data_IF_772408529667
#
_entry.id   IF_772408529667
#
_cell.length_a   1.000
_cell.length_b   1.000
_cell.length_c   1.000
_cell.angle_alpha   90.00
_cell.angle_beta   90.00
_cell.angle_gamma   90.00
#
_symmetry.space_group_name_H-M   'P 1'
#
loop_
_entity.id
_entity.type
_entity.pdbx_description
1 polymer ?
#
# COMPACT_ATOMS: atom_id res chain seq x y z
N UNK A 1 -8.63 -16.66 -9.61
CA UNK A 1 -7.83 -14.96 -9.38
C UNK A 1 -8.96 -14.05 -9.22
N UNK A 2 -8.25 -13.47 -7.76
CA UNK A 2 -9.24 -11.96 -7.14
C UNK A 2 -8.28 -10.89 -7.00
N UNK A 3 -8.87 -9.73 -7.84
CA UNK A 3 -8.44 -8.46 -7.65
C UNK A 3 -8.66 -7.39 -6.83
N UNK A 4 -7.52 -6.88 -5.76
CA UNK A 4 -8.00 -6.13 -5.15
C UNK A 4 -7.12 -4.74 -5.22
N UNK A 5 -8.18 -3.64 -5.49
CA UNK A 5 -7.19 -2.26 -5.91
C UNK A 5 -7.05 -1.71 -4.24
N UNK A 6 -5.98 -1.24 -4.47
CA UNK A 6 -5.18 -0.99 -3.37
C UNK A 6 -5.03 0.74 -3.86
N UNK A 7 -5.41 1.98 -2.31
CA UNK A 7 -5.18 3.24 -2.15
C UNK A 7 -4.53 3.25 -1.08
N UNK A 8 -4.26 4.62 -0.54
CA UNK A 8 -4.02 4.87 0.69
C UNK A 8 -4.15 6.58 0.66
N UNK A 9 -3.68 6.88 1.84
CA UNK A 9 -3.80 8.40 2.19
C UNK A 9 -4.48 9.44 1.24
N UNK A 10 -5.57 8.98 1.33
CA UNK A 10 -6.78 10.00 0.93
C UNK A 10 -6.62 11.11 1.19
N UNK A 11 -6.85 11.49 2.08
CA UNK A 11 -6.58 13.02 3.15
C UNK A 11 -7.72 13.66 2.57
N UNK A 12 -9.05 13.12 2.78
CA UNK A 12 -10.29 13.78 2.40
C UNK A 12 -10.66 15.14 3.52
N UNK A 13 -10.56 15.71 2.62
CA UNK A 13 -10.64 17.86 3.82
C UNK A 13 -9.10 18.05 3.14
N UNK A 14 -8.89 19.19 4.25
CA UNK A 14 -7.63 20.34 3.88
C UNK A 14 -6.13 19.51 3.11
N UNK A 15 -6.22 18.59 3.26
CA UNK A 15 -4.64 18.16 2.40
C UNK A 15 -5.12 17.32 1.10
N UNK A 16 -6.16 17.17 1.28
CA UNK A 16 -6.12 16.83 -0.89
C UNK A 16 -6.11 17.51 -1.85
N UNK A 17 -5.87 17.07 -2.58
CA UNK A 17 -5.35 18.23 -4.00
C UNK A 17 -6.77 18.64 -5.07
N UNK A 18 -7.73 17.79 -4.73
CA UNK A 18 -9.01 18.23 -5.33
C UNK A 18 -10.25 18.26 -4.86
N UNK A 19 -11.28 19.28 -4.87
CA UNK A 19 -12.23 18.85 -4.54
C UNK A 19 -13.16 18.08 -4.41
N UNK A 20 -13.07 17.25 -5.11
CA UNK A 20 -13.43 15.66 -5.22
C UNK A 20 -13.56 15.06 -4.25
N UNK A 21 -12.23 15.69 -3.06
CA UNK A 21 -12.08 14.75 -2.39
C UNK A 21 -11.94 15.52 -0.82
N UNK A 22 -13.45 16.50 -1.13
CA UNK A 22 -12.62 17.50 0.16
C UNK A 22 -14.48 17.82 0.82
N UNK A 23 -14.86 18.18 2.51
CA UNK A 23 -15.91 18.28 2.27
C UNK A 23 -16.48 19.60 1.41
N UNK A 24 -17.95 19.51 0.87
CA UNK A 24 -18.51 20.33 0.14
C UNK A 24 -18.23 22.27 0.72
N UNK A 25 -17.37 22.71 -0.12
CA UNK A 25 -17.04 24.32 0.53
C UNK A 25 -16.12 24.04 1.38
N UNK A 26 -15.71 23.39 2.07
CA UNK A 26 -14.06 23.45 2.22
C UNK A 26 -12.70 23.95 1.71
N UNK A 27 -11.81 24.91 1.98
CA UNK A 27 -10.92 25.35 1.32
C UNK A 27 -10.01 24.10 1.20
N UNK A 28 -9.50 23.41 0.23
CA UNK A 28 -8.32 22.79 0.42
C UNK A 28 -7.19 23.20 0.10
N UNK A 29 -5.49 23.21 0.60
CA UNK A 29 -4.26 23.96 0.33
C UNK A 29 -3.71 23.77 -0.97
N UNK A 30 -4.16 23.07 -1.94
CA UNK A 30 -3.73 22.26 -3.46
C UNK A 30 -5.43 22.61 -4.42
N UNK A 31 -5.42 23.37 -5.13
CA UNK A 31 -6.48 22.85 -6.18
C UNK A 31 -6.06 23.18 -7.64
N UNK A 32 -6.35 22.01 -8.09
CA UNK A 32 -5.57 21.95 -9.35
C UNK A 32 -6.67 22.50 -10.23
N UNK A 33 -7.08 23.26 -10.61
CA UNK A 33 -7.92 23.66 -11.59
C UNK A 33 -8.43 23.03 -13.26
N UNK A 34 -9.21 22.76 -13.53
CA UNK A 34 -8.96 22.27 -14.98
C UNK A 34 -8.41 20.82 -15.21
N UNK A 35 -8.21 20.38 -13.89
CA UNK A 35 -7.61 18.80 -14.94
C UNK A 35 -8.58 17.46 -15.00
N UNK A 36 -8.41 16.57 -15.30
CA UNK A 36 -9.45 15.34 -15.46
C UNK A 36 -9.98 15.14 -13.99
N UNK A 37 -11.15 14.86 -14.12
CA UNK A 37 -11.59 14.40 -12.70
C UNK A 37 -10.71 12.63 -11.84
N UNK A 38 -10.41 12.95 -10.73
CA UNK A 38 -9.52 12.44 -9.88
C UNK A 38 -10.45 10.74 -10.03
N UNK A 39 -11.63 11.02 -9.42
CA UNK A 39 -12.81 10.34 -8.68
C UNK A 39 -13.11 9.49 -10.52
N UNK A 40 -13.75 10.35 -11.32
CA UNK A 40 -14.53 9.55 -12.53
C UNK A 40 -12.86 8.70 -13.19
N UNK A 41 -12.01 8.97 -13.36
CA UNK A 41 -11.18 8.01 -13.84
C UNK A 41 -10.36 7.24 -13.01
N UNK A 42 -10.75 7.33 -11.66
CA UNK A 42 -10.38 6.15 -11.10
C UNK A 42 -11.60 4.96 -11.15
N UNK A 43 -12.63 5.18 -11.18
CA UNK A 43 -13.75 4.45 -11.69
C UNK A 43 -13.37 3.68 -12.67
N UNK A 44 -13.12 4.47 -13.70
CA UNK A 44 -13.06 3.83 -14.95
C UNK A 44 -11.55 2.45 -15.04
N UNK A 45 -10.79 3.13 -14.34
CA UNK A 45 -9.51 1.75 -14.21
C UNK A 45 -10.23 0.76 -13.41
N UNK A 46 -11.34 0.82 -12.03
CA UNK A 46 -11.55 -0.09 -11.10
C UNK A 46 -12.74 -0.64 -12.17
N UNK A 47 -13.22 -0.66 -12.80
CA UNK A 47 -13.92 -1.22 -13.70
C UNK A 47 -13.10 -1.79 -15.03
N UNK A 48 -12.53 -1.04 -15.48
CA UNK A 48 -11.34 -2.22 -16.43
C UNK A 48 -11.07 -3.00 -16.18
N UNK A 49 -10.23 -2.85 -15.09
CA UNK A 49 -9.80 -4.26 -14.11
C UNK A 49 -10.38 -5.03 -13.52
N UNK A 50 -12.13 -5.04 -13.93
CA UNK A 50 -12.93 -5.72 -12.44
C UNK A 50 -12.23 -6.13 -11.52
N UNK A 51 -12.14 -4.88 -10.30
CA UNK A 51 -11.61 -4.79 -9.37
C UNK A 51 -12.91 -5.53 -8.35
N UNK A 52 -12.53 -6.35 -7.39
CA UNK A 52 -13.27 -6.94 -6.73
C UNK A 52 -13.75 -6.67 -5.16
N UNK A 53 -12.30 -5.95 -4.41
CA UNK A 53 -12.15 -5.31 -3.71
C UNK A 53 -11.38 -3.79 -3.71
N UNK A 54 -11.78 -3.32 -2.54
CA UNK A 54 -10.92 -1.59 -2.33
C UNK A 54 -10.37 -1.77 -1.35
N UNK A 55 -9.13 -2.08 -1.12
CA UNK A 55 -8.67 -2.02 0.27
C UNK A 55 -7.69 -0.46 0.53
N UNK A 56 -8.09 0.01 1.65
CA UNK A 56 -7.25 1.59 1.78
C UNK A 56 -6.59 1.76 2.72
N UNK A 57 -5.55 2.03 2.71
CA UNK A 57 -4.43 1.22 4.00
C UNK A 57 -4.01 2.45 4.69
N UNK A 58 -5.10 3.30 5.28
CA UNK A 58 -5.25 4.34 6.08
C UNK A 58 -5.19 5.87 5.53
N UNK A 59 -5.22 6.71 6.47
CA UNK A 59 -5.13 7.88 6.47
C UNK A 59 -6.32 8.81 5.30
N UNK A 60 -7.50 8.06 5.73
CA UNK A 60 -8.71 8.68 4.85
C UNK A 60 -9.28 9.96 5.04
N UNK A 61 -9.03 10.69 5.93
CA UNK A 61 -9.29 12.20 6.36
C UNK A 61 -8.12 12.98 6.53
N UNK A 62 -8.15 13.98 6.52
CA UNK A 62 -6.79 15.00 6.74
C UNK A 62 -6.62 15.23 8.23
N UNK A 63 -7.57 15.31 8.96
CA UNK A 63 -7.88 15.68 10.59
C UNK A 63 -8.70 15.28 11.30
N UNK A 64 -9.41 13.81 10.88
CA UNK A 64 -9.79 12.96 11.67
C UNK A 64 -11.49 13.76 12.08
N UNK A 65 -11.86 14.56 11.32
CA UNK A 65 -12.49 15.28 12.02
C UNK A 65 -14.05 14.27 11.41
N UNK A 66 -15.71 14.10 12.30
CA UNK A 66 -16.61 13.43 12.03
C UNK A 66 -17.28 13.88 10.48
N UNK A 67 -17.11 15.25 10.08
CA UNK A 67 -17.48 15.51 8.89
C UNK A 67 -16.52 15.14 7.38
N UNK A 68 -15.12 14.87 7.62
CA UNK A 68 -14.13 14.36 6.87
C UNK A 68 -14.79 13.00 6.63
N UNK A 69 -14.42 12.34 8.08
CA UNK A 69 -15.15 10.91 7.90
C UNK A 69 -16.67 10.22 7.28
N UNK A 70 -17.45 11.35 7.44
CA UNK A 70 -18.81 11.02 6.52
C UNK A 70 -19.16 11.45 4.97
N UNK A 71 -18.35 12.36 4.64
CA UNK A 71 -18.50 12.92 3.13
C UNK A 71 -17.38 11.39 2.67
N UNK A 72 -16.21 11.37 3.30
CA UNK A 72 -15.34 10.44 2.56
C UNK A 72 -15.80 8.89 2.71
N UNK A 73 -16.72 8.44 3.41
CA UNK A 73 -17.23 7.60 3.54
C UNK A 73 -18.02 7.13 1.88
N UNK A 74 -19.26 8.47 1.65
CA UNK A 74 -19.96 8.53 1.16
C UNK A 74 -19.08 8.82 -0.03
N UNK A 75 -18.26 9.23 -0.33
CA UNK A 75 -17.53 9.64 -1.70
C UNK A 75 -16.50 7.70 -2.12
N UNK A 76 -16.09 6.91 -1.09
CA UNK A 76 -15.50 6.35 -1.25
C UNK A 76 -16.10 4.69 -1.56
N UNK A 77 -17.45 5.02 -1.15
CA UNK A 77 -18.68 3.73 -1.19
C UNK A 77 -19.62 4.63 -2.56
N UNK A 78 -19.60 5.72 -2.95
CA UNK A 78 -20.04 5.59 -4.25
C UNK A 78 -18.86 5.52 -5.23
N UNK A 79 -18.15 5.68 -5.33
CA UNK A 79 -16.93 4.74 -6.17
C UNK A 79 -16.69 3.28 -6.20
N UNK A 80 -16.93 2.64 -5.40
CA UNK A 80 -16.93 1.45 -4.80
C UNK A 80 -18.07 0.61 -5.67
N UNK A 81 -19.23 1.28 -5.32
CA UNK A 81 -20.99 0.83 -6.12
C UNK A 81 -20.82 1.35 -7.20
N UNK A 82 -20.55 2.54 -8.08
CA UNK A 82 -20.09 2.71 -9.23
C UNK A 82 -19.13 1.91 -10.13
N UNK A 83 -18.28 1.79 -9.54
CA UNK A 83 -16.86 0.56 -10.16
C UNK A 83 -17.93 -0.87 -10.00
N UNK A 84 -18.54 -1.30 -9.80
CA UNK A 84 -19.16 -2.42 -9.40
C UNK A 84 -19.05 -3.63 -7.94
N UNK A 85 -18.05 -2.43 -7.67
CA UNK A 85 -17.40 -3.50 -6.17
C UNK A 85 -18.91 -3.49 -4.86
N UNK A 86 -19.02 -4.42 -4.20
CA UNK A 86 -20.10 -4.49 -3.31
C UNK A 86 -19.29 -3.26 -2.01
N UNK A 87 -20.31 -3.02 -1.21
CA UNK A 87 -19.67 -2.51 0.15
C UNK A 87 -19.25 -2.92 1.06
N UNK A 88 -19.49 -4.23 1.22
CA UNK A 88 -19.03 -5.00 1.97
C UNK A 88 -17.50 -5.74 1.64
N UNK A 89 -17.15 -5.36 0.49
CA UNK A 89 -15.87 -5.42 0.03
C UNK A 89 -15.04 -4.26 0.44
N UNK A 90 -15.20 -3.39 0.55
CA UNK A 90 -14.81 -2.48 0.72
C UNK A 90 -13.86 -2.32 2.28
N UNK A 91 -12.16 -2.21 2.22
CA UNK A 91 -12.11 -2.91 3.74
C UNK A 91 -10.82 -1.43 3.63
N UNK A 92 -10.84 -1.08 4.77
CA UNK A 92 -9.69 -0.12 5.28
C UNK A 92 -9.10 -0.42 6.81
N UNK A 93 -7.84 0.47 6.99
CA UNK A 93 -7.14 0.41 8.22
C UNK A 93 -7.11 2.06 8.52
N UNK A 94 -6.78 2.35 9.19
CA UNK A 94 -6.84 4.03 10.18
C UNK A 94 -5.50 4.25 9.97
N UNK A 95 -4.76 5.25 9.51
CA UNK A 95 -3.85 5.76 9.46
C UNK A 95 -3.74 7.50 10.53
N UNK A 96 -2.63 7.96 10.81
CA UNK A 96 -2.48 8.80 12.12
C UNK A 96 -2.93 10.01 11.64
N UNK A 97 -3.45 10.46 10.68
CA UNK A 97 -4.53 11.37 10.13
C UNK A 97 -5.94 11.08 10.40
N UNK A 98 -6.47 9.71 10.74
CA UNK A 98 -7.88 9.33 11.03
C UNK A 98 -7.64 9.68 12.64
N UNK A 99 -7.05 10.20 13.45
CA UNK A 99 -7.34 10.45 14.70
C UNK A 99 -7.38 12.01 14.78
N UNK A 100 -8.58 11.84 15.59
CA UNK A 100 -9.60 13.49 15.62
C UNK A 100 -8.29 14.12 16.91
N UNK A 101 -7.15 14.74 16.60
CA UNK A 101 -5.99 15.04 17.19
C UNK A 101 -6.70 16.42 18.32
N UNK A 102 -7.57 16.88 18.27
CA UNK A 102 -8.41 18.02 19.44
C UNK A 102 -8.74 17.20 20.18
N UNK A 103 -9.48 16.33 20.14
CA UNK A 103 -10.07 15.07 21.18
C UNK A 103 -8.74 14.51 21.81
N UNK A 104 -7.81 13.85 21.17
CA UNK A 104 -6.72 13.63 22.27
C UNK A 104 -5.35 14.64 22.87
N UNK A 105 -6.21 16.11 22.97
CA UNK A 105 -5.88 17.18 23.46
C UNK A 105 -6.41 17.36 24.39
N UNK A 106 -7.72 17.05 24.55
CA UNK A 106 -8.41 17.70 25.28
C UNK A 106 -7.99 17.46 26.80
N UNK A 107 -7.20 16.17 27.25
CA UNK A 107 -6.58 15.78 28.42
C UNK A 107 -5.71 16.69 29.06
N UNK A 108 -5.23 18.00 28.58
CA UNK A 108 -4.17 18.66 28.82
C UNK A 108 -5.30 19.76 29.66
N UNK A 109 -6.63 19.41 29.32
CA UNK A 109 -7.80 20.69 29.98
C UNK A 109 -7.46 20.24 31.59
N UNK A 110 -7.13 19.11 32.27
CA UNK A 110 -7.29 18.95 33.49
C UNK A 110 -6.24 19.29 33.91
N UNK A 111 -6.28 20.13 35.37
CA UNK A 111 -5.09 20.79 36.03
C UNK A 111 -4.79 19.55 37.51
N UNK A 112 -3.51 18.97 37.14
CA UNK A 112 -2.58 18.33 38.33
C UNK A 112 -3.21 18.83 39.74
N UNK A 113 -4.38 18.52 40.36
CA UNK A 113 -4.66 19.01 41.77
C UNK A 113 -3.55 18.40 42.52
N UNK A 114 -2.98 17.14 42.41
CA UNK A 114 -2.84 16.12 43.42
C UNK A 114 -1.47 15.26 42.84
N UNK A 115 -0.73 15.15 43.15
CA UNK A 115 0.85 14.43 42.97
C UNK A 115 0.54 12.96 42.31
N UNK A 116 -0.50 12.41 42.79
CA UNK A 116 -1.49 11.07 42.45
C UNK A 116 -2.00 11.44 41.24
N UNK A 117 -2.39 12.34 40.41
CA UNK A 117 -3.25 12.29 39.68
C UNK A 117 -2.91 11.37 38.68
N UNK A 118 -3.59 10.52 37.89
CA UNK A 118 -2.99 9.55 36.65
C UNK A 118 -3.10 9.96 35.88
N UNK A 119 -1.99 11.07 35.24
CA UNK A 119 -1.72 11.36 34.03
C UNK A 119 -2.20 10.81 32.16
N UNK A 120 -1.23 9.58 32.52
CA UNK A 120 -1.20 9.02 31.52
C UNK A 120 -2.01 7.85 31.46
N UNK A 121 -2.57 7.67 31.74
CA UNK A 121 -3.98 6.89 31.98
C UNK A 121 -5.10 7.86 31.46
N UNK A 122 -5.19 9.09 31.84
CA UNK A 122 -5.83 10.02 31.47
C UNK A 122 -6.06 10.35 30.07
N UNK A 123 -4.62 10.46 29.40
CA UNK A 123 -3.96 10.99 28.41
C UNK A 123 -4.28 9.84 27.41
N UNK A 124 -3.86 8.35 27.72
CA UNK A 124 -4.48 7.32 26.75
C UNK A 124 -6.29 6.93 26.85
N UNK A 125 -7.20 7.32 27.62
CA UNK A 125 -8.29 7.23 27.46
C UNK A 125 -9.00 8.65 26.80
N UNK A 126 -8.81 9.80 26.38
CA UNK A 126 -8.70 10.85 25.15
C UNK A 126 -8.00 9.99 24.01
N UNK A 127 -6.72 9.82 24.18
CA UNK A 127 -6.36 9.33 22.73
C UNK A 127 -6.74 7.97 22.28
N UNK A 128 -7.58 7.34 23.22
CA UNK A 128 -8.36 5.91 22.84
C UNK A 128 -9.46 6.33 21.91
N UNK A 129 -10.29 6.81 22.55
CA UNK A 129 -11.59 7.89 22.44
C UNK A 129 -11.29 8.44 20.95
N UNK A 130 -10.41 9.68 20.75
CA UNK A 130 -9.93 9.94 19.11
C UNK A 130 -9.87 9.21 17.76
N UNK A 131 -8.90 8.03 18.58
CA UNK A 131 -8.97 6.74 17.68
C UNK A 131 -9.65 6.23 17.19
N UNK A 132 -10.75 6.03 17.91
CA UNK A 132 -12.40 5.82 17.54
C UNK A 132 -13.17 6.49 17.05
N UNK A 133 -12.65 7.80 16.32
CA UNK A 133 -13.61 8.60 16.00
C UNK A 133 -13.91 7.98 14.90
N UNK A 134 -13.77 7.49 13.54
CA UNK A 134 -13.76 6.93 12.26
C UNK A 134 -15.09 5.66 13.07
N UNK A 135 -15.20 4.64 14.29
CA UNK A 135 -15.90 4.01 14.14
C UNK A 135 -17.39 4.40 14.61
N UNK A 136 -17.34 5.95 15.41
CA UNK A 136 -18.63 6.31 15.49
C UNK A 136 -19.18 6.67 14.09
N UNK A 137 -17.81 7.48 13.25
CA UNK A 137 -19.05 8.50 11.95
C UNK A 137 -18.62 7.70 10.99
N UNK A 138 -18.55 6.44 10.34
CA UNK A 138 -18.96 5.91 9.26
C UNK A 138 -19.76 4.79 9.80
N UNK A 139 -20.50 4.62 8.87
CA UNK A 139 -21.70 3.86 8.58
C UNK A 139 -21.82 2.45 8.76
N UNK A 140 -20.68 2.23 8.08
CA UNK A 140 -20.23 1.16 7.08
C UNK A 140 -19.06 -0.02 7.93
N UNK A 141 -19.02 0.40 9.13
CA UNK A 141 -18.28 -0.59 10.06
C UNK A 141 -17.73 -1.65 9.33
N UNK A 142 -16.56 -1.72 9.55
CA UNK A 142 -16.15 -3.44 8.84
C UNK A 142 -16.57 -4.62 10.02
N UNK A 143 -17.27 -5.18 8.73
CA UNK A 143 -17.21 -6.68 9.75
C UNK A 143 -16.22 -7.64 10.26
N UNK A 144 -15.38 -7.46 11.39
CA UNK A 144 -14.41 -8.12 11.89
C UNK A 144 -15.19 -10.02 12.17
N UNK A 145 -14.64 -11.03 11.64
CA UNK A 145 -14.57 -12.27 11.88
C UNK A 145 -14.43 -12.85 13.12
N UNK A 146 -13.47 -11.97 13.82
CA UNK A 146 -12.32 -11.23 14.85
C UNK A 146 -12.12 -10.12 15.40
N UNK A 147 -12.71 -9.18 16.17
CA UNK A 147 -12.15 -8.26 16.57
C UNK A 147 -10.43 -8.40 17.19
N UNK A 148 -9.78 -7.16 16.84
CA UNK A 148 -8.74 -7.34 17.84
C UNK A 148 -8.46 -5.36 18.69
N UNK A 149 -7.57 -5.44 19.56
CA UNK A 149 -7.98 -4.83 20.85
C UNK A 149 -7.62 -3.39 20.50
N UNK A 150 -7.27 -2.79 19.26
CA UNK A 150 -7.35 -1.56 19.11
C UNK A 150 -8.74 -1.17 18.43
N UNK A 151 -8.79 0.24 17.82
CA UNK A 151 -9.81 0.34 17.41
C UNK A 151 -9.87 0.73 15.83
N UNK A 152 -11.00 -0.04 15.39
CA UNK A 152 -11.04 -0.55 13.95
C UNK A 152 -9.42 -1.38 13.53
N UNK A 153 -9.15 -2.42 14.39
CA UNK A 153 -7.96 -3.86 14.59
C UNK A 153 -9.03 -4.83 14.02
N UNK A 154 -8.34 -6.20 13.79
CA UNK A 154 -8.98 -6.91 13.42
C UNK A 154 -9.25 -8.18 12.20
N UNK A 155 -9.72 -9.46 12.31
CA UNK A 155 -9.02 -10.01 11.19
C UNK A 155 -10.95 -10.60 10.30
N UNK A 156 -10.07 -10.15 9.04
CA UNK A 156 -11.25 -10.87 7.60
C UNK A 156 -11.35 -11.75 7.48
N UNK A 157 -12.03 -12.67 7.44
CA UNK A 157 -12.20 -13.78 6.19
C UNK A 157 -12.75 -14.04 4.73
N UNK A 158 -12.42 -14.68 4.17
CA UNK A 158 -13.83 -15.52 3.05
C UNK A 158 -12.81 -16.72 2.39
N UNK A 159 -13.53 -17.18 1.08
CA UNK A 159 -12.75 -18.38 0.85
C UNK A 159 -11.17 -17.95 0.03
N UNK A 160 -11.36 -16.81 0.23
CA UNK A 160 -9.56 -16.71 -0.97
C UNK A 160 -8.48 -16.09 -0.18
N UNK A 161 -8.91 -15.29 1.24
CA UNK A 161 -8.02 -15.09 1.70
C UNK A 161 -8.41 -14.38 3.46
N UNK A 162 -7.42 -14.70 4.35
CA UNK A 162 -7.37 -14.05 5.51
C UNK A 162 -6.39 -12.51 5.42
N UNK A 163 -7.46 -11.41 6.46
CA UNK A 163 -6.21 -10.35 6.41
C UNK A 163 -6.46 -9.74 7.57
N UNK A 164 -5.37 -9.66 8.35
CA UNK A 164 -5.18 -9.24 9.43
C UNK A 164 -5.09 -7.56 9.43
N UNK A 165 -6.23 -6.59 9.41
CA UNK A 165 -6.52 -5.40 9.62
C UNK A 165 -5.69 -4.28 11.08
N UNK A 166 -4.55 -4.08 11.06
CA UNK A 166 -3.69 -3.51 11.95
C UNK A 166 -3.53 -2.26 12.18
N UNK A 167 -4.23 -1.63 13.48
CA UNK A 167 -3.86 0.13 13.39
C UNK A 167 -2.56 0.78 13.75
N UNK A 168 -1.88 0.69 13.00
CA UNK A 168 -0.75 1.48 13.66
C UNK A 168 -0.48 3.28 13.93
N UNK A 169 -1.70 3.71 13.38
CA UNK A 169 -2.03 4.82 13.78
C UNK A 169 -2.50 5.54 14.97
N UNK A 170 -3.59 4.45 15.86
CA UNK A 170 -4.22 4.73 16.84
C UNK A 170 -3.49 5.33 18.06
N UNK A 171 -2.00 5.19 18.18
CA UNK A 171 -0.82 5.66 19.13
C UNK A 171 -0.61 6.56 19.18
N UNK A 172 -0.20 7.52 17.84
CA UNK A 172 -0.18 8.68 17.40
C UNK A 172 -0.42 9.74 18.16
N UNK A 173 -0.01 10.64 18.29
CA UNK A 173 0.08 11.95 18.90
C UNK A 173 0.42 13.22 18.82
N UNK A 174 0.12 14.56 18.60
CA UNK A 174 0.68 15.65 18.45
C UNK A 174 1.90 15.96 19.24
N UNK A 175 1.91 15.75 20.37
CA UNK A 175 2.75 16.17 21.39
C UNK A 175 3.94 14.59 21.22
N UNK A 176 3.79 13.89 19.89
CA UNK A 176 5.25 12.59 19.94
C UNK A 176 6.25 13.52 19.89
N UNK A 177 7.19 13.59 20.56
CA UNK A 177 8.57 13.36 20.02
C UNK A 177 9.58 13.04 18.88
N UNK A 178 8.59 12.14 18.40
CA UNK A 178 8.81 11.29 16.71
C UNK A 178 7.72 10.80 16.39
N UNK A 179 7.04 11.77 15.35
CA UNK A 179 5.98 10.72 14.74
C UNK A 179 5.80 9.33 14.32
N UNK A 180 5.78 8.65 14.83
CA UNK A 180 5.88 7.43 14.02
C UNK A 180 4.79 6.27 14.49
N UNK A 181 4.47 5.29 13.78
CA UNK A 181 2.79 4.59 13.96
C UNK A 181 3.84 3.97 15.14
N UNK A 182 2.68 2.94 16.12
CA UNK A 182 2.48 2.14 16.88
C UNK A 182 1.54 1.03 16.64
N UNK A 183 2.15 -0.13 16.76
CA UNK A 183 0.56 -1.37 17.39
C UNK A 183 0.62 -1.23 18.82
N UNK A 184 1.46 -0.95 19.63
CA UNK A 184 1.01 -1.39 21.20
C UNK A 184 1.43 -3.31 21.31
N UNK A 185 1.96 -3.29 23.10
CA UNK A 185 2.06 -4.52 23.05
C UNK A 185 0.61 -5.19 22.95
N UNK A 186 -0.74 -5.00 23.36
CA UNK A 186 -1.95 -5.78 23.24
C UNK A 186 -1.81 -6.26 21.92
N UNK A 187 -1.81 -5.00 20.90
CA UNK A 187 -2.33 -5.61 19.55
C UNK A 187 -1.03 -6.51 19.07
N UNK A 188 0.07 -6.49 19.23
CA UNK A 188 1.41 -7.36 18.87
C UNK A 188 0.75 -8.34 19.53
N UNK A 189 0.84 -8.66 20.67
CA UNK A 189 0.55 -10.00 21.04
C UNK A 189 -0.45 -10.87 20.49
N UNK A 190 -1.89 -10.08 20.77
CA UNK A 190 -3.38 -10.39 19.61
C UNK A 190 -2.53 -11.24 18.05
N UNK A 191 -2.44 -10.11 17.49
CA UNK A 191 -1.77 -10.34 16.03
C UNK A 191 -1.12 -11.62 15.91
N UNK A 192 0.19 -11.92 17.16
CA UNK A 192 0.69 -13.27 17.33
C UNK A 192 0.22 -14.29 17.43
N UNK A 193 -0.85 -14.33 18.42
CA UNK A 193 -1.58 -15.09 18.94
C UNK A 193 -3.04 -15.85 17.94
N UNK A 194 -3.23 -14.27 17.08
CA UNK A 194 -4.26 -14.88 15.59
C UNK A 194 -3.51 -15.38 14.89
N UNK A 195 -2.46 -14.80 14.38
CA UNK A 195 -1.91 -15.20 13.29
C UNK A 195 -1.50 -16.81 12.98
N UNK A 196 -0.92 -17.74 14.53
CA UNK A 196 -0.80 -18.71 14.66
C UNK A 196 -1.67 -19.50 14.34
N UNK A 197 -3.20 -19.41 14.23
CA UNK A 197 -4.32 -20.29 14.33
C UNK A 197 -4.53 -20.59 12.90
N UNK A 198 -3.60 -19.99 11.71
CA UNK A 198 -4.07 -19.26 10.60
C UNK A 198 -3.07 -19.87 9.66
N UNK A 199 -1.12 -20.50 10.92
CA UNK A 199 -0.21 -20.67 9.82
C UNK A 199 -0.26 -21.97 9.19
N UNK A 200 -1.15 -22.71 9.36
CA UNK A 200 -1.24 -23.86 7.80
C UNK A 200 -2.47 -23.58 7.16
N UNK A 201 -3.27 -22.57 7.60
CA UNK A 201 -3.74 -22.40 6.15
C UNK A 201 -3.42 -21.65 4.79
N UNK A 202 -3.95 -22.37 4.09
CA UNK A 202 -3.57 -22.84 2.37
C UNK A 202 -4.35 -21.17 1.98
N UNK A 203 -4.96 -20.55 2.45
CA UNK A 203 -5.86 -19.17 1.99
C UNK A 203 -4.54 -18.07 2.00
N UNK A 204 -4.58 -16.85 0.88
CA UNK A 204 -3.86 -15.64 1.31
C UNK A 204 -3.86 -15.47 2.60
N UNK A 205 -2.59 -15.02 3.31
CA UNK A 205 -2.81 -14.45 4.36
C UNK A 205 -1.82 -13.27 4.08
N UNK A 206 -3.07 -11.96 4.40
CA UNK A 206 -2.49 -10.68 4.06
C UNK A 206 -2.87 -10.09 5.52
N UNK A 207 -1.50 -8.89 5.32
CA UNK A 207 -1.61 -7.62 6.33
C UNK A 207 -1.99 -6.21 5.72
N UNK A 208 -2.67 -5.31 6.36
CA UNK A 208 -3.30 -4.08 5.98
C UNK A 208 -3.26 -3.46 7.34
N UNK A 209 -1.87 -2.29 7.19
CA UNK A 209 -1.78 -1.60 7.88
C UNK A 209 -1.20 0.01 7.59
N UNK A 210 -1.16 1.17 8.03
CA UNK A 210 -1.00 2.12 7.67
C UNK A 210 0.73 2.69 7.66
N UNK A 211 1.44 2.58 8.70
CA UNK A 211 2.75 3.13 8.88
C UNK A 211 3.57 1.43 7.94
N UNK A 212 5.05 2.26 7.52
CA UNK A 212 5.81 1.28 6.86
C UNK A 212 6.05 0.29 8.16
N UNK A 213 6.47 -0.62 7.36
CA UNK A 213 7.45 -1.50 8.56
C UNK A 213 8.52 -2.01 8.55
N UNK A 214 9.19 -0.59 7.55
CA UNK A 214 10.86 -1.28 7.34
C UNK A 214 11.25 0.43 6.75
N UNK A 215 12.64 0.78 7.03
CA UNK A 215 13.27 1.96 6.52
C UNK A 215 13.88 1.48 4.51
N UNK A 216 12.70 2.63 3.82
CA UNK A 216 13.70 2.20 2.68
C UNK A 216 14.04 3.90 2.00
N UNK A 217 14.60 3.90 0.68
CA UNK A 217 14.84 5.37 -0.14
C UNK A 217 13.76 6.05 -0.42
N UNK A 218 13.81 6.79 -0.47
CA UNK A 218 12.83 8.52 -0.44
C UNK A 218 13.83 8.73 -2.09
N UNK A 219 13.30 9.49 -2.64
CA UNK A 219 13.71 10.29 -3.81
C UNK A 219 14.82 11.38 -3.16
N UNK A 220 14.39 12.20 -2.17
CA UNK A 220 15.00 12.97 -1.72
C UNK A 220 15.93 12.72 -0.54
N UNK A 221 17.03 12.13 -0.46
CA UNK A 221 17.71 11.31 0.92
C UNK A 221 17.04 12.37 2.09
N UNK A 222 16.09 11.88 3.47
CA UNK A 222 15.66 12.15 4.10
C UNK A 222 15.95 10.74 5.58
N UNK A 223 16.17 11.49 6.71
CA UNK A 223 15.81 10.80 7.41
C UNK A 223 14.50 10.77 8.24
N UNK A 224 14.16 9.13 7.77
CA UNK A 224 13.15 8.72 8.24
C UNK A 224 12.95 8.02 9.79
N UNK A 225 11.60 9.09 10.05
CA UNK A 225 11.39 8.87 11.60
C UNK A 225 9.74 7.97 11.97
N UNK A 226 9.39 7.65 10.55
CA UNK A 226 7.59 7.75 10.74
C UNK A 226 7.37 6.26 10.97
N UNK A 227 8.29 5.70 10.96
CA UNK A 227 8.16 3.69 10.73
C UNK A 227 7.43 3.29 11.84
N UNK A 228 6.81 1.99 11.65
CA UNK A 228 6.68 1.27 12.89
C UNK A 228 7.31 0.94 13.88
N UNK A 229 7.34 1.35 15.22
CA UNK A 229 8.57 1.43 16.39
C UNK A 229 8.92 -0.37 16.47
N UNK A 230 7.03 -0.77 16.41
CA UNK A 230 7.41 -2.32 16.70
C UNK A 230 7.69 -3.47 15.38
N UNK A 231 8.45 -2.60 14.31
CA UNK A 231 8.86 -3.23 13.14
C UNK A 231 9.65 -4.29 12.92
N UNK A 232 10.83 -4.72 13.72
CA UNK A 232 11.15 -5.49 13.93
C UNK A 232 10.27 -6.92 14.29
N UNK A 233 9.47 -6.80 15.51
CA UNK A 233 8.85 -7.68 15.99
C UNK A 233 7.93 -8.53 15.22
N UNK A 234 7.29 -6.88 14.68
CA UNK A 234 5.81 -7.34 13.46
C UNK A 234 6.61 -8.60 12.48
N UNK A 235 7.84 -7.76 11.70
CA UNK A 235 8.30 -8.73 10.66
C UNK A 235 8.31 -10.16 11.03
N UNK A 236 9.10 -10.48 12.89
CA UNK A 236 9.38 -11.46 12.97
C UNK A 236 8.14 -12.54 13.18
N UNK A 237 7.13 -11.59 13.65
CA UNK A 237 5.43 -12.85 13.56
C UNK A 237 5.05 -12.52 12.61
N UNK A 238 5.28 -12.16 11.43
CA UNK A 238 4.67 -12.06 10.11
C UNK A 238 5.35 -13.15 9.39
N UNK A 239 7.05 -13.22 9.19
CA UNK A 239 7.48 -14.04 8.70
C UNK A 239 7.25 -15.24 8.67
N UNK A 240 7.25 -15.67 10.57
CA UNK A 240 7.62 -17.09 10.74
C UNK A 240 5.84 -17.52 11.17
N UNK A 241 5.28 -16.81 11.03
CA UNK A 241 3.57 -17.25 10.23
C UNK A 241 3.21 -17.44 9.14
N UNK A 242 4.25 -16.84 8.54
CA UNK A 242 3.50 -17.42 6.55
C UNK A 242 3.09 -16.23 6.15
N UNK A 243 2.77 -14.95 6.47
CA UNK A 243 2.04 -13.90 5.78
C UNK A 243 2.44 -13.51 5.08
N UNK A 244 2.13 -13.50 3.48
CA UNK A 244 2.48 -13.48 2.23
C UNK A 244 2.45 -12.07 1.61
N UNK A 245 1.17 -11.16 2.00
CA UNK A 245 1.29 -9.76 1.56
C UNK A 245 1.18 -9.04 2.75
N UNK A 246 1.67 -7.58 2.67
CA UNK A 246 1.70 -6.93 3.63
C UNK A 246 1.85 -5.15 2.75
N UNK A 247 0.26 -4.70 2.92
CA UNK A 247 -0.13 -4.02 2.47
C UNK A 247 -0.18 -2.28 2.85
N UNK A 248 0.73 -0.94 2.98
CA UNK A 248 0.69 -0.31 3.53
C UNK A 248 0.44 1.36 3.07
N UNK A 249 0.83 2.17 3.23
CA UNK A 249 0.89 3.41 3.22
C UNK A 249 1.74 4.30 3.68
N UNK A 250 1.28 5.60 4.20
CA UNK A 250 2.16 6.75 5.24
C UNK A 250 2.89 7.70 4.37
N UNK A 251 3.83 7.18 3.70
CA UNK A 251 5.07 7.46 3.33
C UNK A 251 4.98 8.74 1.98
N UNK A 252 3.54 8.70 1.54
CA UNK A 252 3.00 9.06 0.14
C UNK A 252 4.31 8.25 -1.45
N UNK A 253 5.17 8.31 -1.11
CA UNK A 253 6.11 7.41 -2.04
C UNK A 253 5.93 6.02 -2.25
N UNK A 254 5.23 5.52 -3.24
CA UNK A 254 4.70 3.98 -3.69
C UNK A 254 5.69 3.29 -3.98
N UNK A 255 5.60 1.71 -3.82
CA UNK A 255 6.89 1.14 -3.59
C UNK A 255 6.52 -0.30 -3.15
N UNK A 256 7.19 -1.63 -4.09
CA UNK A 256 6.33 -2.55 -4.10
C UNK A 256 7.94 -3.61 -4.01
N UNK A 257 7.95 -4.72 -2.66
CA UNK A 257 9.60 -5.52 -3.28
C UNK A 257 8.83 -7.07 -2.31
N UNK A 258 9.53 -7.97 -2.63
CA UNK A 258 9.35 -9.20 -2.21
C UNK A 258 10.69 -9.32 -1.21
N UNK A 259 10.17 -10.02 -0.20
CA UNK A 259 11.87 -10.10 0.87
C UNK A 259 11.73 -11.70 1.70
N UNK A 260 12.56 -12.22 1.98
CA UNK A 260 12.78 -13.26 2.41
C UNK A 260 14.13 -13.07 3.62
N UNK A 261 13.43 -13.42 4.47
CA UNK A 261 14.47 -13.47 6.13
C UNK A 261 14.94 -15.34 6.20
N UNK A 262 15.74 -15.24 7.05
CA UNK A 262 16.07 -16.62 7.77
C UNK A 262 14.75 -16.62 9.03
N UNK A 263 14.48 -17.90 8.86
CA UNK A 263 13.00 -18.65 9.72
C UNK A 263 11.66 -17.94 9.03
N UNK A 264 11.59 -17.59 8.05
CA UNK A 264 9.93 -17.00 7.43
C UNK A 264 9.82 -18.51 6.77
N UNK A 265 8.83 -18.56 6.93
CA UNK A 265 7.97 -19.77 6.36
C UNK A 265 8.09 -19.81 4.72
N UNK A 266 7.87 -18.49 3.94
CA UNK A 266 7.44 -18.26 2.82
C UNK A 266 8.05 -16.43 2.19
N UNK A 267 8.32 -15.90 1.91
CA UNK A 267 8.68 -14.66 0.91
C UNK A 267 7.46 -13.76 0.98
N UNK A 268 7.51 -12.73 1.74
CA UNK A 268 6.74 -11.48 2.16
C UNK A 268 6.96 -10.76 0.90
N UNK A 269 6.04 -10.39 0.34
CA UNK A 269 5.45 -9.32 -0.48
C UNK A 269 5.44 -8.16 0.27
N UNK A 270 5.80 -6.84 0.33
CA UNK A 270 5.24 -5.80 0.80
C UNK A 270 4.71 -4.55 -0.41
N UNK A 271 3.63 -3.87 -0.21
CA UNK A 271 2.96 -2.98 -1.41
C UNK A 271 2.69 -1.72 -0.55
N UNK A 272 3.55 -0.50 -0.41
CA UNK A 272 3.42 0.82 -0.37
C UNK A 272 2.43 1.70 -1.20
N UNK A 273 1.34 1.83 -0.91
CA UNK A 273 0.04 2.29 -1.55
C UNK A 273 0.31 3.98 -2.47
N UNK A 274 1.77 4.33 -1.85
CA UNK A 274 1.88 5.85 -1.90
C UNK A 274 0.82 6.81 -1.92
N UNK A 275 -0.05 7.61 -2.25
CA UNK A 275 -1.27 8.39 -2.04
C UNK A 275 -1.81 8.50 -2.92
N UNK A 276 -3.77 8.66 -2.88
CA UNK A 276 -4.54 8.61 -3.94
C UNK A 276 -4.47 10.43 -4.23
N UNK A 277 -5.16 11.23 -3.28
CA UNK A 277 -5.38 12.36 -3.48
C UNK A 277 -4.46 13.33 -2.79
N UNK A 278 -3.36 13.39 -1.56
CA UNK A 278 -2.89 14.22 -1.19
C UNK A 278 -2.25 15.16 -1.71
N UNK A 279 -2.11 16.63 -1.66
CA UNK A 279 -1.43 17.57 -2.28
C UNK A 279 0.33 17.33 -2.08
N UNK A 280 0.49 18.32 -3.14
CA UNK A 280 1.91 18.24 -4.06
C UNK A 280 2.63 18.46 -2.81
N UNK A 281 2.71 19.52 -2.15
CA UNK A 281 4.06 20.00 -0.42
C UNK A 281 4.10 18.42 -0.02
N UNK A 282 3.06 17.63 0.07
CA UNK A 282 3.34 16.27 1.12
C UNK A 282 3.71 15.48 0.19
N UNK A 283 4.43 15.27 -1.05
CA UNK A 283 4.73 14.64 -2.24
C UNK A 283 5.86 14.99 -2.75
N UNK A 284 6.60 15.26 -2.29
CA UNK A 284 8.07 16.39 -2.69
C UNK A 284 8.02 17.38 -3.97
N UNK A 285 6.84 18.02 -3.18
CA UNK A 285 6.52 19.46 -4.39
C UNK A 285 5.74 18.90 -5.39
N UNK A 286 5.33 17.83 -5.43
CA UNK A 286 4.20 17.33 -6.47
C UNK A 286 4.72 16.05 -7.11
N UNK A 287 6.51 15.83 -7.33
CA UNK A 287 7.37 15.10 -8.31
C UNK A 287 6.98 14.05 -7.97
N UNK A 288 6.89 13.41 -6.68
CA UNK A 288 6.12 12.01 -6.58
C UNK A 288 4.87 11.87 -7.50
N UNK A 289 3.90 11.40 -8.20
CA UNK A 289 2.86 11.56 -8.68
C UNK A 289 1.65 10.71 -7.21
N UNK A 290 0.54 10.85 -7.71
CA UNK A 290 -0.29 10.15 -6.91
C UNK A 290 -0.83 8.61 -7.67
N UNK A 291 -0.91 7.83 -6.48
CA UNK A 291 -1.35 6.16 -7.23
C UNK A 291 -2.19 5.67 -6.90
N UNK A 292 -2.59 4.57 -7.60
CA UNK A 292 -3.04 3.68 -7.61
C UNK A 292 -2.58 2.09 -8.08
N UNK A 293 -3.03 1.30 -7.51
CA UNK A 293 -2.64 -0.28 -7.62
C UNK A 293 -3.84 -1.33 -7.66
N UNK A 294 -3.43 -2.10 -8.81
CA UNK A 294 -4.50 -3.40 -9.09
C UNK A 294 -3.42 -4.55 -8.67
N UNK A 295 -3.93 -5.53 -7.50
CA UNK A 295 -3.37 -6.70 -7.07
C UNK A 295 -4.13 -8.03 -7.78
N UNK A 296 -3.53 -8.43 -8.97
CA UNK A 296 -3.90 -9.78 -8.83
C UNK A 296 -3.44 -11.14 -7.96
N UNK A 297 -4.47 -11.43 -6.95
CA UNK A 297 -3.82 -12.82 -6.47
C UNK A 297 -3.88 -14.16 -7.51
N UNK A 298 -2.91 -14.34 -7.59
CA UNK A 298 -2.67 -15.64 -8.78
C UNK A 298 -3.13 -16.63 -7.56
N UNK A 299 -3.41 -17.96 -8.23
CA UNK A 299 -3.58 -19.26 -7.99
C UNK A 299 -2.34 -20.13 -6.72
N UNK A 300 -1.43 -19.26 -7.56
CA UNK A 300 -0.20 -19.89 -6.55
C UNK A 300 0.07 -18.81 -5.36
N UNK A 301 -0.30 -19.54 -3.82
CA UNK A 301 -0.36 -18.50 -2.84
C UNK A 301 0.94 -17.83 -2.80
N UNK A 302 0.93 -17.01 -2.43
CA UNK A 302 2.24 -16.00 -2.32
C UNK A 302 3.03 -15.61 -3.99
N UNK A 303 2.15 -15.75 -4.84
CA UNK A 303 2.79 -14.92 -6.28
C UNK A 303 1.58 -14.06 -6.52
N UNK A 304 2.08 -12.61 -6.74
CA UNK A 304 0.83 -11.41 -7.10
C UNK A 304 1.37 -10.92 -8.49
N UNK A 305 0.40 -10.73 -9.02
CA UNK A 305 0.63 -9.70 -10.25
C UNK A 305 -0.22 -8.40 -9.73
N UNK A 306 1.11 -7.21 -9.57
CA UNK A 306 0.93 -6.01 -9.21
C UNK A 306 0.77 -4.90 -10.52
N UNK A 307 -0.48 -4.08 -10.95
CA UNK A 307 -0.43 -3.13 -11.89
C UNK A 307 -0.13 -1.90 -11.43
N UNK A 308 0.47 -1.20 -12.00
CA UNK A 308 0.66 0.28 -10.78
C UNK A 308 0.50 1.46 -11.66
N UNK A 309 -0.70 2.17 -11.34
CA UNK A 309 -1.11 3.44 -12.11
C UNK A 309 -0.81 4.76 -11.46
N UNK A 310 -0.29 5.70 -11.93
CA UNK A 310 0.00 7.48 -11.84
C UNK A 310 -1.27 7.96 -12.07
N UNK A 311 -1.58 9.40 -11.59
CA UNK A 311 -2.35 10.79 -11.87
C UNK A 311 -1.90 11.76 -12.51
N UNK A 312 -2.20 11.88 -13.74
CA UNK A 312 -1.74 12.98 -14.45
C UNK A 312 -2.84 13.72 -14.48
N UNK A 313 -2.77 15.10 -14.12
CA UNK A 313 -3.81 16.24 -14.95
C UNK A 313 -4.48 16.22 -16.26
N UNK A 314 -3.80 15.96 -17.33
CA UNK A 314 -4.00 16.03 -18.34
C UNK A 314 -4.97 14.87 -18.64
N UNK A 315 -4.13 13.55 -18.32
CA UNK A 315 -4.79 11.89 -18.65
C UNK A 315 -6.09 11.25 -17.59
N UNK A 316 -5.85 11.87 -16.53
CA UNK A 316 -6.43 11.03 -15.40
C UNK A 316 -5.55 10.07 -15.26
N UNK A 317 -5.84 8.91 -14.26
CA UNK A 317 -4.73 8.12 -14.14
C UNK A 317 -4.44 6.76 -15.54
N UNK A 318 -3.39 6.84 -15.10
CA UNK A 318 -2.50 5.55 -16.60
C UNK A 318 -1.40 4.89 -15.67
N UNK A 319 -1.19 3.98 -16.36
CA UNK A 319 -0.12 2.98 -16.34
C UNK A 319 1.68 3.64 -15.63
N UNK A 320 2.33 3.57 -14.70
CA UNK A 320 3.26 4.11 -14.58
C UNK A 320 4.56 3.73 -15.64
N UNK A 321 5.02 4.68 -16.02
CA UNK A 321 5.68 4.52 -17.48
C UNK A 321 6.89 3.83 -17.25
N UNK A 322 7.85 4.55 -16.04
CA UNK A 322 9.06 4.45 -15.63
C UNK A 322 9.77 3.88 -14.43
N UNK A 323 10.54 3.21 -13.95
CA UNK A 323 10.86 2.82 -12.92
C UNK A 323 11.54 3.66 -12.58
N UNK A 324 12.00 4.87 -11.79
CA UNK A 324 12.36 6.06 -11.11
C UNK A 324 12.24 6.63 -10.04
N UNK A 325 13.04 7.20 -9.46
CA UNK A 325 13.66 7.56 -8.16
C UNK A 325 11.47 7.86 -7.16
N UNK A 326 11.03 8.90 -7.75
CA UNK A 326 9.65 9.20 -7.42
C UNK A 326 8.49 8.21 -7.41
N UNK A 327 8.69 7.54 -8.52
CA UNK A 327 8.22 6.09 -9.06
C UNK A 327 8.29 4.72 -8.63
N UNK A 328 9.06 4.13 -8.09
CA UNK A 328 10.08 2.79 -7.84
C UNK A 328 9.72 1.51 -8.33
N UNK A 329 8.70 1.37 -9.43
CA UNK A 329 7.64 0.65 -9.83
C UNK A 329 7.32 0.31 -11.10
N UNK A 330 7.20 -0.84 -11.90
CA UNK A 330 7.18 -0.72 -12.96
C UNK A 330 5.56 -0.63 -13.66
N UNK A 331 4.92 -0.62 -14.77
CA UNK A 331 3.43 -0.41 -15.24
C UNK A 331 2.95 -2.20 -15.00
N UNK A 332 3.89 -3.00 -14.78
CA UNK A 332 3.39 -4.21 -14.54
C UNK A 332 3.92 -5.11 -14.07
N UNK A 333 3.91 -5.89 -12.50
CA UNK A 333 5.69 -6.28 -11.94
C UNK A 333 4.90 -8.18 -11.47
N UNK A 334 5.61 -9.15 -12.04
CA UNK A 334 5.22 -10.31 -10.75
C UNK A 334 6.02 -10.31 -9.19
N UNK A 335 5.84 -10.70 -8.20
CA UNK A 335 6.33 -10.68 -6.86
C UNK A 335 5.86 -11.84 -6.10
N UNK A 336 6.32 -11.94 -5.47
CA UNK A 336 6.12 -13.38 -4.32
C UNK A 336 6.97 -14.36 -4.42
N UNK A 337 8.23 -14.38 -5.44
CA UNK A 337 8.78 -15.46 -5.53
C UNK A 337 10.80 -14.59 -5.35
N UNK A 338 11.72 -15.20 -5.08
CA UNK A 338 12.52 -15.08 -5.08
C UNK A 338 13.85 -15.82 -5.92
N UNK A 339 14.59 -15.57 -6.96
CA UNK A 339 15.13 -16.27 -8.19
C UNK A 339 17.10 -15.86 -7.14
N UNK A 340 17.85 -16.99 -7.73
CA UNK A 340 19.14 -16.64 -7.98
C UNK A 340 19.66 -15.89 -9.13
N UNK A 341 20.85 -15.83 -8.66
CA UNK A 341 21.90 -14.64 -9.96
C UNK A 341 21.73 -16.23 -11.30
N UNK A 342 22.34 -17.64 -10.13
CA UNK A 342 22.21 -18.27 -11.32
C UNK A 342 21.02 -18.82 -12.18
N UNK A 343 19.74 -19.12 -11.46
CA UNK A 343 18.96 -19.41 -11.69
C UNK A 343 17.90 -18.27 -13.27
N UNK A 344 18.36 -16.87 -13.00
CA UNK A 344 18.26 -15.98 -14.03
C UNK A 344 19.13 -15.78 -15.23
N UNK A 345 20.40 -16.02 -14.86
CA UNK A 345 21.29 -16.12 -15.87
C UNK A 345 21.12 -17.71 -16.99
N UNK A 346 20.72 -18.82 -16.09
CA UNK A 346 20.78 -19.71 -16.93
C UNK A 346 18.86 -19.52 -17.86
N UNK A 347 18.63 -18.88 -17.34
CA UNK A 347 17.16 -18.38 -18.03
C UNK A 347 17.14 -17.40 -18.78
N UNK A 348 18.27 -16.19 -19.29
CA UNK A 348 19.03 -15.40 -19.55
C UNK A 348 19.48 -16.67 -21.49
N UNK A 349 20.42 -17.47 -20.90
CA UNK A 349 20.86 -18.45 -21.76
C UNK A 349 20.16 -19.03 -22.61
N UNK A 350 19.20 -19.15 -22.36
CA UNK A 350 18.17 -20.23 -22.79
C UNK A 350 17.11 -19.06 -23.84
N UNK A 351 17.20 -18.10 -24.21
CA UNK A 351 16.25 -17.25 -24.51
C UNK A 351 16.57 -17.31 -26.15
N UNK A 352 15.24 -17.79 -26.95
CA UNK A 352 15.57 -17.74 -28.28
C UNK A 352 15.97 -16.67 -28.91
N UNK A 353 16.93 -16.64 -30.24
CA UNK A 353 17.29 -15.60 -31.07
C UNK A 353 15.98 -15.79 -32.32
N UNK A 354 16.36 -14.85 -32.83
CA UNK A 354 15.65 -14.41 -34.32
C UNK A 354 14.10 -14.94 -34.12
N UNK A 355 13.44 -14.54 -33.08
CA UNK A 355 11.96 -14.84 -32.49
C UNK A 355 11.28 -13.40 -31.67
N UNK A 356 10.48 -12.72 -32.13
CA UNK A 356 10.09 -11.76 -30.77
C UNK A 356 9.89 -12.56 -29.65
N UNK A 357 10.00 -11.96 -28.29
CA UNK A 357 10.35 -12.38 -26.99
C UNK A 357 9.44 -11.15 -26.44
N UNK A 358 8.07 -11.90 -25.96
CA UNK A 358 7.30 -11.10 -25.33
C UNK A 358 7.77 -10.91 -23.66
N UNK A 359 7.54 -10.17 -22.48
CA UNK A 359 8.01 -10.47 -21.36
C UNK A 359 6.67 -11.52 -20.83
N UNK A 360 5.75 -11.37 -21.11
CA UNK A 360 4.68 -12.23 -20.80
C UNK A 360 4.95 -13.93 -20.84
N UNK A 361 5.52 -13.78 -22.01
CA UNK A 361 5.93 -15.41 -22.38
C UNK A 361 7.51 -16.04 -21.40
N UNK A 362 8.36 -15.02 -20.95
CA UNK A 362 9.42 -15.15 -20.90
C UNK A 362 9.19 -16.03 -19.29
N UNK A 363 10.49 -16.90 -18.89
CA UNK A 363 10.58 -17.62 -18.43
C UNK A 363 10.50 -16.96 -16.62
N UNK A 364 9.36 -18.28 -15.82
CA UNK A 364 9.26 -17.27 -14.40
C UNK A 364 10.45 -16.37 -13.90
N UNK A 365 11.50 -16.45 -13.84
CA UNK A 365 12.86 -16.30 -13.52
C UNK A 365 12.82 -14.76 -13.41
N UNK A 366 12.65 -14.74 -15.05
CA UNK A 366 12.61 -13.46 -15.29
C UNK A 366 11.75 -12.22 -15.87
N UNK A 367 11.19 -13.22 -15.12
CA UNK A 367 9.34 -11.96 -15.29
C UNK A 367 9.35 -11.23 -13.58
N UNK A 368 10.03 -12.30 -12.94
CA UNK A 368 10.08 -11.34 -11.35
C UNK A 368 11.34 -10.59 -11.46
N UNK A 369 12.29 -10.28 -12.16
CA UNK A 369 13.48 -8.85 -12.58
C UNK A 369 12.11 -7.94 -12.65
N UNK A 370 12.59 -6.79 -12.15
CA UNK A 370 12.31 -5.47 -12.74
C UNK A 370 12.83 -5.06 -13.88
N UNK A 371 11.69 -4.42 -14.75
CA UNK A 371 12.06 -4.46 -16.28
C UNK A 371 13.28 -4.09 -16.34
N UNK A 372 14.19 -2.91 -15.93
CA UNK A 372 15.11 -2.43 -16.19
C UNK A 372 16.22 -2.89 -15.64
N UNK A 373 16.37 -3.53 -14.60
CA UNK A 373 16.97 -5.13 -14.21
C UNK A 373 17.27 -6.04 -15.07
N UNK A 374 16.03 -6.54 -15.57
CA UNK A 374 15.98 -7.24 -16.44
C UNK A 374 16.68 -7.09 -18.10
N UNK A 375 16.47 -5.74 -18.21
CA UNK A 375 17.01 -5.35 -19.73
C UNK A 375 18.50 -4.96 -19.69
N UNK A 376 18.95 -4.64 -18.37
CA UNK A 376 20.01 -4.57 -18.16
C UNK A 376 21.36 -6.02 -18.50
N UNK A 377 20.41 -7.14 -17.43
CA UNK A 377 21.25 -8.00 -17.37
C UNK A 377 21.22 -9.36 -18.46
N UNK A 378 20.08 -9.06 -19.56
CA UNK A 378 20.35 -9.60 -20.90
C UNK A 378 21.14 -8.57 -22.04
N UNK A 379 21.65 -7.71 -21.52
CA UNK A 379 22.59 -7.10 -22.32
C UNK A 379 24.09 -7.64 -22.18
N UNK A 380 24.07 -7.43 -20.22
CA UNK A 380 25.46 -7.67 -20.02
C UNK A 380 25.67 -9.24 -20.35
N UNK A 381 24.73 -10.11 -19.98
CA UNK A 381 25.16 -12.11 -20.39
C UNK A 381 25.34 -12.27 -21.87
N UNK A 382 24.04 -11.59 -23.00
CA UNK A 382 24.14 -12.20 -24.30
C UNK A 382 25.00 -10.89 -25.52
N UNK A 383 25.55 -9.96 -24.95
CA UNK A 383 25.77 -8.56 -25.86
C UNK A 383 26.72 -8.92 -26.57
N UNK A 384 27.92 -9.95 -26.24
CA UNK A 384 28.97 -10.92 -26.51
C UNK A 384 28.65 -11.42 -27.96
N UNK A 385 27.50 -12.25 -27.89
CA UNK A 385 27.11 -13.02 -28.71
C UNK A 385 25.71 -12.90 -29.18
N UNK A 386 24.92 -11.89 -29.17
CA UNK A 386 23.53 -11.47 -29.87
C UNK A 386 23.49 -10.00 -29.49
N UNK A 387 22.79 -9.54 -30.39
CA UNK A 387 22.33 -7.93 -30.54
C UNK A 387 20.75 -7.88 -30.20
N UNK A 388 20.54 -7.17 -29.07
CA UNK A 388 19.30 -6.90 -28.46
C UNK A 388 18.58 -5.63 -29.55
N UNK A 389 17.39 -5.88 -29.94
CA UNK A 389 16.85 -4.62 -30.36
C UNK A 389 15.15 -4.57 -29.85
N UNK A 390 15.15 -3.39 -29.44
CA UNK A 390 13.67 -3.02 -28.50
C UNK A 390 14.52 -3.28 -27.28
N UNK A 391 13.43 -3.29 -25.75
CA UNK A 391 13.56 -3.37 -24.33
C UNK A 391 12.14 -3.67 -23.92
N UNK A 392 12.35 -4.37 -22.80
CA UNK A 392 11.14 -4.64 -22.44
C UNK A 392 10.21 -3.48 -21.27
N UNK A 393 9.02 -3.41 -21.05
CA UNK A 393 7.78 -4.47 -21.22
C UNK A 393 7.60 -4.74 -22.82
N UNK A 394 8.07 -4.17 -23.51
CA UNK A 394 7.92 -4.09 -25.53
C UNK A 394 8.85 -5.21 -25.91
N UNK A 395 8.01 -6.02 -26.94
CA UNK A 395 8.37 -7.01 -27.31
C UNK A 395 10.00 -6.43 -27.76
N UNK A 396 10.99 -7.78 -27.65
CA UNK A 396 12.35 -7.93 -28.28
C UNK A 396 12.66 -8.74 -29.02
N UNK A 397 13.88 -8.61 -30.11
CA UNK A 397 14.31 -9.51 -30.31
C UNK A 397 16.16 -9.56 -30.60
N UNK A 398 16.65 -10.94 -30.62
CA UNK A 398 17.77 -10.87 -30.35
C UNK A 398 17.98 -11.51 -31.47
N UNK A 399 19.24 -10.87 -32.08
CA UNK A 399 20.18 -11.45 -33.73
C UNK A 399 21.33 -11.97 -33.42
N UNK A 400 22.09 -13.06 -33.57
CA UNK A 400 23.35 -13.24 -33.26
C UNK A 400 23.81 -12.44 -34.19
N UNK A 401 25.04 -12.59 -33.84
CA UNK A 401 26.21 -11.66 -33.72
C UNK A 401 26.58 -12.16 -35.27
N UNK A 402 26.86 -11.86 -36.49
CA UNK A 402 27.57 -12.51 -37.44
C UNK A 402 26.51 -13.46 -38.41
N UNK A 403 25.37 -13.62 -38.14
CA UNK A 403 24.31 -14.44 -38.99
C UNK A 403 24.39 -13.26 -39.87
N UNK A 404 24.58 -13.83 -41.22
CA UNK A 404 23.68 -12.90 -42.34
C UNK A 404 22.49 -13.09 -42.69
N UNK A 405 21.79 -11.90 -42.95
CA UNK A 405 20.18 -11.01 -43.23
C UNK A 405 20.21 -11.91 -44.36
#
# INVERSE_FOLDING_TARGET
MVRIALISDIHFGLYSRTTEFSVPGEPIQDENTGAVSLKNSLISILKEANAQYLCIAGDLTSIGSPQEFAFCEDTVTSIAQEAGISKDNVIFGLGNHDIDWKISELYTSYKDYSSDFPHELVKDKYRRIAASASLINTSSALKFNRNGPAPCSGIIENDDFIMFILNSGWCCTQDQAVSHGKLNVDQLNWFEESVKLYRTDKRWKIVLMHHHPYAYSYPTPIFDISMLEESGHFLDIAGKNGIHLVLHGHRHHPRAETTQKNEWINPITFVCAGSLTVNSKHRSNGDIPNTLHIIELTDDVGVLKLLNYQYSPAQGWLPIKNNCPETPLDSEMMLGKLFSEDEIKQSIGNLKADTPLSWKNLDESLRFCGIDDLNRRIDEILSSTHKMIGLFPKDVVLIKNGGAL
#
